data_IF_530030684717
#
_entry.id   IF_530030684717
#
_cell.length_a   1.000
_cell.length_b   1.000
_cell.length_c   1.000
_cell.angle_alpha   90.00
_cell.angle_beta   90.00
_cell.angle_gamma   90.00
#
_symmetry.space_group_name_H-M   'P 1'
#
loop_
_entity.id
_entity.type
_entity.pdbx_description
1 polymer ?
#
# COMPACT_ATOMS: atom_id res chain seq x y z
N UNK A 1 21.23 5.21 20.25
CA UNK A 1 19.92 6.21 20.06
C UNK A 1 18.95 5.06 18.37
N UNK A 2 18.01 4.87 19.15
CA UNK A 2 17.27 4.62 18.14
C UNK A 2 16.74 5.38 16.83
N UNK A 3 16.99 4.99 15.36
CA UNK A 3 16.93 5.60 14.35
C UNK A 3 14.95 5.09 13.72
N UNK A 4 14.50 5.77 13.08
CA UNK A 4 13.58 5.44 12.29
C UNK A 4 13.99 4.49 10.81
N UNK A 5 14.01 3.53 10.73
CA UNK A 5 13.96 2.73 9.64
C UNK A 5 13.53 2.92 8.35
N UNK A 6 12.01 3.31 8.39
CA UNK A 6 11.14 3.44 7.15
C UNK A 6 9.86 3.38 7.89
N UNK A 7 8.61 3.93 6.63
CA UNK A 7 7.46 3.52 6.87
C UNK A 7 7.02 2.29 6.93
N UNK A 8 6.27 1.95 7.90
CA UNK A 8 6.09 0.32 7.87
C UNK A 8 4.61 -0.20 7.46
N UNK A 9 3.95 0.83 6.83
CA UNK A 9 3.02 1.61 5.86
C UNK A 9 2.04 2.57 5.65
N UNK A 10 1.16 2.56 4.89
CA UNK A 10 0.29 3.51 4.31
C UNK A 10 -1.09 2.88 4.14
N UNK A 11 -2.28 3.41 5.05
CA UNK A 11 -3.02 2.93 5.20
C UNK A 11 -4.17 3.86 4.98
N UNK A 12 -5.34 3.76 4.39
CA UNK A 12 -6.36 5.19 3.84
C UNK A 12 -7.61 4.50 3.80
N UNK A 13 -8.73 5.60 3.62
CA UNK A 13 -9.91 5.67 3.55
C UNK A 13 -10.52 6.08 2.28
N UNK A 14 -11.07 5.18 1.60
CA UNK A 14 -11.58 5.41 -0.03
C UNK A 14 -12.83 5.12 -0.21
N UNK A 15 -13.51 6.18 -0.78
CA UNK A 15 -15.30 6.05 -1.27
C UNK A 15 -15.50 4.65 -1.97
N UNK A 16 -14.43 3.97 -3.05
CA UNK A 16 -14.13 3.14 -3.40
C UNK A 16 -12.96 2.59 -3.43
N UNK A 17 -12.60 1.73 -2.87
CA UNK A 17 -10.97 1.00 -2.58
C UNK A 17 -10.87 -0.04 -4.24
N UNK A 18 -11.66 -0.40 -4.44
CA UNK A 18 -12.01 -1.62 -6.02
C UNK A 18 -11.15 -0.15 -6.97
N UNK A 19 -11.90 0.81 -7.33
CA UNK A 19 -11.42 1.74 -7.92
C UNK A 19 -9.96 2.17 -7.80
N UNK A 20 -9.69 2.17 -6.65
CA UNK A 20 -8.38 3.14 -6.34
C UNK A 20 -7.12 2.28 -6.32
N UNK A 21 -7.36 0.48 -6.16
CA UNK A 21 -6.79 -0.41 -6.73
C UNK A 21 -6.31 -0.79 -8.22
N UNK A 22 -7.10 -0.79 -8.95
CA UNK A 22 -7.25 -1.07 -10.03
C UNK A 22 -6.93 0.35 -10.93
N UNK A 23 -7.01 1.76 -10.39
CA UNK A 23 -6.19 2.61 -10.76
C UNK A 23 -4.76 2.51 -10.46
N UNK A 24 -4.37 2.01 -9.33
CA UNK A 24 -2.95 2.28 -9.24
C UNK A 24 -1.84 1.15 -9.61
N UNK A 25 -2.86 0.10 -9.93
CA UNK A 25 -2.16 -1.29 -10.59
C UNK A 25 -2.06 -0.63 -12.19
N UNK A 26 -3.05 -0.10 -12.77
CA UNK A 26 -3.00 0.27 -14.46
C UNK A 26 -1.96 0.95 -14.46
N UNK A 27 -2.07 2.43 -13.80
CA UNK A 27 -1.23 3.49 -14.09
C UNK A 27 -0.23 3.69 -13.55
N UNK A 28 0.52 3.22 -12.43
CA UNK A 28 1.54 3.24 -11.62
C UNK A 28 2.19 1.81 -11.36
N UNK A 29 1.53 0.54 -12.27
CA UNK A 29 2.10 -0.58 -12.03
C UNK A 29 1.95 -1.08 -10.57
N UNK A 30 1.22 -0.99 -9.55
CA UNK A 30 1.34 -1.73 -8.37
C UNK A 30 1.31 -3.10 -8.58
N UNK A 31 1.80 -3.86 -7.67
CA UNK A 31 1.37 -5.46 -7.70
C UNK A 31 0.28 -5.55 -6.44
N UNK A 32 -0.87 -5.37 -6.95
CA UNK A 32 -2.31 -5.42 -6.41
C UNK A 32 -2.10 -7.08 -5.71
N UNK A 33 -1.78 -6.94 -4.12
CA UNK A 33 -2.09 -8.75 -4.38
C UNK A 33 -3.89 -9.33 -4.10
N UNK A 34 -4.30 -10.22 -3.93
CA UNK A 34 -5.81 -10.94 -3.75
C UNK A 34 -6.29 -10.17 -2.23
N UNK A 35 -5.77 -10.03 -1.21
CA UNK A 35 -6.09 -9.94 -0.04
C UNK A 35 -6.37 -7.79 -0.53
N UNK A 36 -6.18 -6.94 -1.45
CA UNK A 36 -6.29 -6.07 -2.02
C UNK A 36 -5.48 -4.70 -1.72
N UNK A 37 -3.80 -4.79 -1.14
CA UNK A 37 -3.43 -3.85 -1.21
C UNK A 37 -1.95 -4.42 -1.88
N UNK A 38 -1.03 -3.08 -1.41
CA UNK A 38 0.46 -3.67 -2.49
C UNK A 38 1.64 -3.78 -0.78
N UNK A 39 2.72 -4.64 -1.52
CA UNK A 39 3.77 -4.48 -0.51
C UNK A 39 5.25 -4.08 -1.20
N UNK A 40 5.76 -3.26 -0.95
CA UNK A 40 6.98 -2.16 -1.59
C UNK A 40 8.04 -2.63 -0.83
N UNK A 41 9.21 -3.70 -0.75
CA UNK A 41 10.12 -4.64 -0.38
C UNK A 41 11.28 -2.89 -0.01
N UNK A 42 12.02 -3.00 1.06
CA UNK A 42 12.55 -2.04 1.42
C UNK A 42 14.33 -3.13 1.45
N UNK A 43 15.28 -2.38 0.46
CA UNK A 43 16.73 -3.56 0.35
C UNK A 43 16.82 -3.65 1.39
N UNK A 44 16.89 -3.35 2.98
CA UNK A 44 18.11 -3.22 3.65
C UNK A 44 16.69 -3.20 5.87
N UNK A 45 15.33 -2.89 5.48
CA UNK A 45 14.69 -2.97 6.72
C UNK A 45 13.24 -3.47 6.41
N UNK A 46 13.01 -4.22 5.89
CA UNK A 46 12.04 -5.18 5.43
C UNK A 46 10.85 -4.60 4.21
N UNK A 47 9.00 -4.67 4.68
CA UNK A 47 8.45 -3.81 3.77
C UNK A 47 7.52 -3.08 4.01
N UNK A 48 7.42 -2.11 2.92
CA UNK A 48 6.24 -1.02 3.96
C UNK A 48 4.84 -1.65 2.81
N UNK A 49 3.96 -1.90 3.69
CA UNK A 49 2.67 -2.27 3.19
C UNK A 49 1.57 -0.96 3.01
N UNK A 50 0.58 -1.01 1.90
CA UNK A 50 -0.14 -0.07 1.08
C UNK A 50 -1.39 -0.83 1.21
N UNK A 51 -2.47 -0.20 1.83
CA UNK A 51 -3.84 -0.77 1.44
C UNK A 51 -5.11 0.49 1.81
N UNK A 52 -5.90 0.71 0.54
CA UNK A 52 -6.69 0.97 0.60
C UNK A 52 -8.23 0.55 1.26
N UNK A 53 -8.96 1.72 2.11
CA UNK A 53 -9.67 0.85 2.90
C UNK A 53 -11.19 1.18 2.54
N UNK A 54 -12.19 0.76 2.89
CA UNK A 54 -13.80 1.60 2.46
C UNK A 54 -14.03 2.67 3.75
N UNK A 55 -14.20 3.86 2.70
CA UNK A 55 -14.84 4.48 4.02
C UNK A 55 -16.14 4.74 4.17
N UNK A 56 -16.42 4.87 5.57
CA UNK A 56 -17.74 4.24 6.32
C UNK A 56 -19.00 5.45 5.65
#
# INVERSE_FOLDING_TARGET
>A
MARVLGLGGVFFKAADPAAVREWYARVLGFTVHDWGGAVFDHPKVGGTNWSPFKAD
#
